data_IF_606668658300
#
_entry.id   IF_606668658300
#
_cell.length_a   1.000
_cell.length_b   1.000
_cell.length_c   1.000
_cell.angle_alpha   90.00
_cell.angle_beta   90.00
_cell.angle_gamma   90.00
#
_symmetry.space_group_name_H-M   'P 1'
#
loop_
_entity.id
_entity.type
_entity.pdbx_description
1 polymer ?
#
# COMPACT_ATOMS: atom_id res chain seq x y z
N UNK A 1 5.30 9.82 -7.94
CA UNK A 1 4.20 9.30 -9.00
C UNK A 1 3.86 8.25 -9.84
N UNK A 2 4.64 7.53 -10.16
CA UNK A 2 4.60 6.30 -10.45
C UNK A 2 3.60 5.29 -9.01
N UNK A 3 4.56 5.39 -7.73
CA UNK A 3 4.06 4.88 -6.91
C UNK A 3 2.39 4.48 -6.61
N UNK A 4 1.73 6.21 -6.94
CA UNK A 4 0.15 6.61 -6.72
C UNK A 4 -0.22 5.86 -7.98
N UNK A 5 0.10 5.59 -9.40
CA UNK A 5 -0.42 5.04 -10.41
C UNK A 5 -0.56 3.56 -9.62
N UNK A 6 0.33 2.73 -8.90
CA UNK A 6 -0.03 1.42 -9.08
C UNK A 6 -1.15 1.06 -8.03
N UNK A 7 -1.27 2.13 -7.32
CA UNK A 7 -2.39 1.96 -5.91
C UNK A 7 -3.49 2.48 -6.99
N UNK A 8 -3.86 3.19 -7.66
CA UNK A 8 -4.95 3.54 -8.67
C UNK A 8 -4.84 2.28 -9.36
N UNK A 9 -3.92 1.46 -10.23
CA UNK A 9 -4.08 0.31 -10.89
C UNK A 9 -4.47 -1.00 -10.31
N UNK A 10 -4.28 -1.06 -8.52
CA UNK A 10 -4.57 -2.23 -8.09
C UNK A 10 -6.16 -1.87 -7.94
N UNK A 11 -6.42 -0.93 -7.63
CA UNK A 11 -7.99 -0.91 -6.96
C UNK A 11 -8.78 -0.63 -8.37
N UNK A 12 -8.45 -0.74 -9.58
CA UNK A 12 -9.44 -0.49 -10.85
C UNK A 12 -8.93 -2.81 -11.22
N UNK A 13 -7.69 -2.77 -11.01
CA UNK A 13 -7.66 -4.90 -11.25
C UNK A 13 -8.57 -5.27 -10.45
N UNK A 14 -8.39 -5.18 -9.17
CA UNK A 14 -9.19 -5.67 -8.34
C UNK A 14 -10.65 -5.74 -8.39
N UNK A 15 -11.48 -5.19 -8.97
CA UNK A 15 -13.08 -4.71 -9.63
C UNK A 15 -12.78 -5.68 -11.25
N UNK A 16 -11.70 -5.24 -12.34
CA UNK A 16 -12.06 -6.32 -13.28
C UNK A 16 -11.86 -7.68 -12.76
N UNK A 17 -10.90 -8.19 -12.35
CA UNK A 17 -10.52 -9.32 -11.87
C UNK A 17 -11.62 -10.03 -10.85
N UNK A 18 -12.14 -9.61 -10.17
CA UNK A 18 -13.09 -10.34 -9.06
C UNK A 18 -14.20 -10.90 -9.52
N UNK A 19 -14.57 -11.04 -10.58
CA UNK A 19 -15.34 -11.88 -11.11
C UNK A 19 -14.30 -13.10 -11.67
N UNK A 20 -13.45 -13.34 -12.01
CA UNK A 20 -12.35 -14.46 -11.96
C UNK A 20 -11.93 -15.16 -10.69
N UNK A 21 -12.56 -14.86 -9.37
CA UNK A 21 -12.17 -14.94 -8.33
C UNK A 21 -10.42 -14.47 -8.09
N UNK A 22 -10.24 -13.96 -8.52
CA UNK A 22 -8.81 -13.00 -8.71
C UNK A 22 -8.81 -11.90 -7.85
N UNK A 23 -7.80 -12.10 -6.44
CA UNK A 23 -7.73 -10.97 -5.56
C UNK A 23 -6.16 -10.18 -6.24
N UNK A 24 -6.05 -8.70 -5.87
CA UNK A 24 -5.68 -7.91 -6.62
C UNK A 24 -4.93 -6.75 -5.45
N UNK A 25 -3.94 -6.83 -4.56
CA UNK A 25 -3.68 -6.20 -3.51
C UNK A 25 -2.54 -5.31 -3.24
N UNK A 26 -1.99 -4.51 -2.85
CA UNK A 26 -0.44 -3.72 -3.13
C UNK A 26 -0.04 -3.86 -1.89
N UNK A 27 1.45 -4.19 -1.63
CA UNK A 27 2.11 -3.92 -0.10
C UNK A 27 3.62 -2.69 -0.48
N UNK A 28 3.15 -2.27 0.69
CA UNK A 28 3.56 -0.89 0.61
C UNK A 28 5.19 -1.20 1.78
N UNK A 29 6.04 -1.79 1.28
CA UNK A 29 7.15 -2.37 2.60
C UNK A 29 8.15 -0.58 2.55
N UNK A 30 8.67 -0.92 4.04
CA UNK A 30 9.88 -0.18 4.57
C UNK A 30 11.12 -1.08 4.75
N UNK A 31 11.63 -1.10 4.49
CA UNK A 31 13.09 -1.66 5.06
C UNK A 31 14.19 -1.14 4.42
N UNK A 32 15.48 -1.42 4.51
CA UNK A 32 16.99 -0.81 4.03
C UNK A 32 17.29 -2.05 3.14
N UNK A 33 16.45 -1.75 1.96
CA UNK A 33 16.88 -2.34 0.93
C UNK A 33 18.04 -2.56 0.09
N UNK A 34 18.52 -3.05 -0.90
CA UNK A 34 19.35 -2.61 -2.13
C UNK A 34 18.67 -1.71 -2.69
N UNK A 35 17.47 -1.63 -3.09
CA UNK A 35 16.23 -0.20 -3.28
C UNK A 35 16.58 0.97 -3.24
N UNK A 36 16.48 1.12 -1.53
CA UNK A 36 16.73 1.91 -0.94
C UNK A 36 17.67 2.25 -0.55
N UNK A 37 19.09 1.70 -0.37
CA UNK A 37 20.85 1.81 -0.53
C UNK A 37 20.78 2.51 -1.19
N UNK A 38 20.28 3.07 -3.15
CA UNK A 38 21.27 4.03 -3.52
C UNK A 38 20.15 5.32 -3.67
N UNK A 39 19.41 5.23 -2.52
CA UNK A 39 18.74 6.95 -2.12
C UNK A 39 19.65 7.99 -1.35
N UNK A 40 19.85 9.05 -1.50
CA UNK A 40 20.89 9.76 -0.67
C UNK A 40 20.59 9.86 0.67
N UNK A 41 21.81 9.79 1.59
CA UNK A 41 21.43 9.69 3.11
C UNK A 41 20.25 8.70 3.38
N UNK A 42 20.34 6.96 2.88
CA UNK A 42 19.85 6.03 2.92
C UNK A 42 20.71 5.32 3.96
N UNK A 43 19.64 4.65 4.86
CA UNK A 43 20.77 3.21 6.12
C UNK A 43 21.42 2.67 5.12
N UNK A 44 22.42 1.85 5.98
CA UNK A 44 23.18 0.54 5.57
C UNK A 44 22.27 -0.17 5.08
N UNK A 45 22.17 -0.59 3.21
CA UNK A 45 21.59 -2.00 2.87
C UNK A 45 21.68 -3.15 4.32
N UNK A 46 20.71 -3.65 4.75
CA UNK A 46 20.76 -5.03 5.50
C UNK A 46 20.24 -6.16 4.18
N UNK A 47 21.09 -7.42 3.90
CA UNK A 47 20.55 -8.24 3.18
C UNK A 47 19.53 -9.24 4.17
N UNK A 48 18.57 -10.14 3.41
CA UNK A 48 17.66 -11.00 4.86
C UNK A 48 18.73 -11.57 5.59
N UNK A 49 19.84 -12.24 4.89
CA UNK A 49 20.73 -13.11 5.57
C UNK A 49 21.41 -12.38 6.88
N UNK A 50 21.62 -11.42 6.83
CA UNK A 50 22.40 -10.41 7.98
C UNK A 50 21.79 -9.99 9.51
N UNK A 51 20.49 -10.76 9.34
CA UNK A 51 19.34 -10.63 10.70
C UNK A 51 19.51 -12.19 10.87
N UNK A 52 19.95 -12.46 11.55
CA UNK A 52 19.55 -13.86 12.49
C UNK A 52 17.77 -14.51 12.85
N UNK A 53 17.55 -15.33 12.73
CA UNK A 53 16.12 -15.76 12.94
C UNK A 53 15.30 -15.24 14.19
N UNK A 54 16.46 -15.41 14.94
CA UNK A 54 15.57 -14.94 16.18
C UNK A 54 16.26 -13.47 16.96
N UNK A 55 16.62 -12.71 16.37
CA UNK A 55 16.85 -11.50 16.05
C UNK A 55 15.55 -10.74 15.55
N UNK A 56 15.61 -9.53 16.52
CA UNK A 56 14.60 -8.43 15.75
C UNK A 56 15.26 -7.26 15.16
N UNK A 57 14.59 -7.15 13.72
CA UNK A 57 15.16 -5.20 12.81
C UNK A 57 14.16 -4.74 12.58
N UNK A 58 13.72 -3.67 13.10
CA UNK A 58 12.73 -2.93 12.23
C UNK A 58 13.08 -2.58 10.51
N UNK A 59 14.24 -2.78 10.20
CA UNK A 59 14.54 -2.29 9.18
C UNK A 59 15.01 -3.42 8.30
N UNK A 60 14.55 -4.40 8.73
CA UNK A 60 14.65 -6.02 8.13
C UNK A 60 14.39 -5.88 6.64
N UNK A 61 14.38 -6.29 5.47
CA UNK A 61 13.66 -6.65 4.32
C UNK A 61 12.81 -7.56 4.63
N UNK A 62 12.82 -9.08 5.22
CA UNK A 62 12.15 -9.77 5.55
C UNK A 62 10.65 -9.46 6.09
N UNK A 63 10.41 -8.53 6.79
CA UNK A 63 9.45 -7.58 7.49
C UNK A 63 8.16 -8.06 7.05
N UNK A 64 8.07 -7.65 5.36
CA UNK A 64 6.84 -7.45 4.54
C UNK A 64 6.64 -8.93 4.15
N UNK A 65 7.40 -9.57 4.01
CA UNK A 65 7.24 -11.50 3.41
C UNK A 65 5.96 -11.86 4.07
N UNK A 66 5.96 -12.05 5.88
CA UNK A 66 5.15 -13.04 5.93
C UNK A 66 3.32 -12.37 5.55
N UNK A 67 3.20 -10.99 5.24
CA UNK A 67 2.13 -10.68 4.64
C UNK A 67 1.96 -10.51 3.05
N UNK A 68 3.04 -10.39 2.14
CA UNK A 68 2.94 -11.20 1.45
C UNK A 68 2.20 -12.58 1.32
N UNK A 69 2.97 -13.43 1.89
CA UNK A 69 2.62 -14.67 1.67
C UNK A 69 1.55 -14.84 2.41
N UNK A 70 0.67 -14.26 3.47
CA UNK A 70 -0.55 -13.97 4.06
C UNK A 70 -1.62 -14.03 2.53
N UNK A 71 -1.69 -12.54 2.00
CA UNK A 71 -2.26 -12.49 0.90
C UNK A 71 -2.46 -13.27 -0.31
N UNK A 72 -1.39 -14.48 -0.60
CA UNK A 72 -1.25 -15.49 -1.43
C UNK A 72 -2.42 -16.74 -0.94
N UNK A 73 -2.58 -16.66 0.11
CA UNK A 73 -3.22 -17.72 0.99
C UNK A 73 -4.58 -18.01 0.94
N UNK A 74 -5.23 -19.04 0.89
CA UNK A 74 -6.70 -19.29 0.57
C UNK A 74 -7.13 -18.58 2.18
N UNK A 75 -6.43 -18.20 2.82
CA UNK A 75 -7.24 -17.32 4.39
C UNK A 75 -7.45 -15.74 4.14
N UNK A 76 -6.35 -15.16 2.77
CA UNK A 76 -6.79 -13.88 2.34
C UNK A 76 -7.72 -13.85 1.33
N UNK A 77 -8.38 -14.66 0.84
CA UNK A 77 -9.71 -14.97 -0.04
C UNK A 77 -10.68 -13.75 -0.57
N UNK A 78 -11.08 -12.72 0.60
CA UNK A 78 -11.69 -11.72 1.21
C UNK A 78 -11.04 -10.84 0.68
N UNK A 79 -9.87 -10.48 1.36
CA UNK A 79 -8.94 -8.99 1.26
C UNK A 79 -8.79 -8.95 -0.61
N UNK A 80 -9.42 -8.15 -0.96
CA UNK A 80 -9.06 -7.41 -1.87
C UNK A 80 -9.48 -5.89 -2.36
N UNK A 81 -8.43 -5.51 -3.44
CA UNK A 81 -8.41 -3.86 -3.78
C UNK A 81 -7.87 -3.12 -2.55
N UNK A 82 -6.80 -3.83 -1.61
CA UNK A 82 -6.62 -3.15 -0.28
C UNK A 82 -5.22 -2.71 -0.49
N UNK A 83 -4.52 -1.67 -0.29
CA UNK A 83 -3.10 -1.04 0.23
C UNK A 83 -2.77 -1.16 1.22
N UNK A 84 -1.69 -1.91 1.63
CA UNK A 84 -1.47 -1.90 3.07
C UNK A 84 0.14 -1.85 2.76
N UNK A 85 0.52 -1.50 4.08
CA UNK A 85 1.82 -1.41 4.40
C UNK A 85 2.37 -1.97 5.85
N UNK A 86 3.30 -2.52 5.10
CA UNK A 86 4.68 -3.64 6.37
C UNK A 86 5.59 -2.69 6.80
N UNK A 87 5.77 -2.27 7.96
CA UNK A 87 6.43 -1.30 8.42
C UNK A 87 6.91 -1.31 9.84
N UNK A 88 7.97 -2.32 9.93
CA UNK A 88 8.46 -3.03 11.74
C UNK A 88 7.45 -4.19 11.87
N UNK A 89 6.92 -3.54 13.05
CA UNK A 89 6.30 -4.53 13.83
C UNK A 89 4.61 -4.17 13.11
N UNK A 90 4.55 -3.30 12.57
CA UNK A 90 3.38 -2.31 12.07
C UNK A 90 2.57 -3.16 10.76
N UNK A 91 1.25 -3.46 10.49
CA UNK A 91 0.49 -3.78 9.51
C UNK A 91 -0.24 -2.44 9.75
N UNK A 92 -0.33 -1.79 8.82
CA UNK A 92 -1.56 -0.57 8.53
C UNK A 92 -2.41 -0.62 6.92
N UNK A 93 -3.10 -0.69 7.20
CA UNK A 93 -4.48 -0.41 6.10
C UNK A 93 -4.45 1.17 6.15
N UNK A 94 -4.16 1.17 4.92
CA UNK A 94 -4.00 2.54 4.41
C UNK A 94 -5.70 2.87 3.26
N UNK A 95 -6.06 3.80 3.64
CA UNK A 95 -7.52 4.52 3.48
C UNK A 95 -7.19 4.87 2.19
N UNK A 96 -8.17 4.75 1.21
CA UNK A 96 -8.01 5.88 0.09
C UNK A 96 -8.72 7.19 -0.08
N UNK A 97 -8.85 7.70 -0.96
CA UNK A 97 -9.32 9.01 -1.08
C UNK A 97 -10.71 8.93 -0.66
N UNK A 98 -11.32 9.91 0.58
CA UNK A 98 -12.69 9.87 0.85
C UNK A 98 -13.15 11.57 0.69
N UNK A 99 -14.45 11.72 0.85
CA UNK A 99 -15.14 13.18 0.63
C UNK A 99 -14.77 13.74 1.79
N UNK A 100 -14.69 15.15 1.58
CA UNK A 100 -14.05 16.07 2.64
C UNK A 100 -15.23 17.16 2.85
N UNK A 101 -15.07 18.11 3.25
CA UNK A 101 -16.21 19.04 3.37
C UNK A 101 -17.01 19.46 2.10
N UNK A 102 -18.25 19.44 2.14
CA UNK A 102 -18.84 19.68 0.99
C UNK A 102 -19.85 20.88 1.31
N UNK A 103 -20.06 21.66 0.21
CA UNK A 103 -20.85 22.33 -0.48
C UNK A 103 -22.18 22.59 -1.16
N UNK A 104 -22.98 22.77 -0.73
CA UNK A 104 -24.19 22.72 -1.78
C UNK A 104 -24.84 23.93 -2.03
N UNK A 105 -25.29 23.87 -3.84
CA UNK A 105 -25.88 24.79 -4.37
C UNK A 105 -27.65 24.65 -4.30
N UNK A 106 -28.25 24.13 -3.52
CA UNK A 106 -29.50 24.32 -3.33
C UNK A 106 -29.78 23.47 -4.88
N UNK A 107 -29.59 22.80 -5.67
CA UNK A 107 -30.10 22.19 -7.00
C UNK A 107 -29.74 22.61 -7.75
N UNK A 108 -28.89 24.30 -8.16
CA UNK A 108 -28.45 24.93 -9.06
C UNK A 108 -27.47 24.59 -9.25
N UNK A 109 -26.94 24.91 -11.13
CA UNK A 109 -25.11 24.65 -11.35
C UNK A 109 -24.70 25.52 -10.50
N UNK A 110 -23.20 25.30 -10.24
CA UNK A 110 -22.39 26.26 -9.88
C UNK A 110 -21.94 27.66 -10.74
N UNK A 111 -22.26 28.72 -10.31
CA UNK A 111 -21.02 30.22 -10.97
C UNK A 111 -20.02 29.92 -10.94
N UNK A 112 -18.77 29.61 -12.15
CA UNK A 112 -17.64 29.89 -11.57
C UNK A 112 -17.18 31.17 -11.06
N UNK A 113 -17.79 32.61 -10.92
CA UNK A 113 -17.90 33.84 -10.31
C UNK A 113 -18.11 33.50 -8.83
N UNK A 114 -18.65 32.69 -8.40
CA UNK A 114 -19.28 32.64 -7.17
C UNK A 114 -18.35 31.15 -6.04
N UNK A 115 -17.52 30.89 -6.65
CA UNK A 115 -16.85 29.67 -6.05
C UNK A 115 -15.62 29.79 -5.30
N UNK A 116 -15.42 30.98 -4.56
CA UNK A 116 -14.97 31.27 -3.48
C UNK A 116 -15.61 32.29 -2.30
#
# INVERSE_FOLDING_TARGET
TAKAGIAGLTQTLSLELAKMGITVNCVGPAAATRITGTMPGAPAVIEPDDVPDDEWNRMDPAVSSPLVAWLASDESQLVNGQIIRAVAENIILMKGWADGPTINNKGKRWDATKLG
#
